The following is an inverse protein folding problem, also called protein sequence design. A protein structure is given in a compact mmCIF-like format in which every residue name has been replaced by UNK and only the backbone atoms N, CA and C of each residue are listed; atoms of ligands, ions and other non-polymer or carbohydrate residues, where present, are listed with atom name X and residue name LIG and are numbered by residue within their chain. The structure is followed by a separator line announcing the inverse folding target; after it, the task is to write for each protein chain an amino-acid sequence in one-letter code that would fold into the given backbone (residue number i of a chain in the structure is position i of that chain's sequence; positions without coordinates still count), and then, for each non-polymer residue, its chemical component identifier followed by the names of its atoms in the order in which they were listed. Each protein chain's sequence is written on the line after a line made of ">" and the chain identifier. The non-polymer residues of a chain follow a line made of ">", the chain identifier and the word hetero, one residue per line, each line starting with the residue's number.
data_IF_805592899829
#
_entry.id   IF_805592899829
#
_cell.length_a   1.000
_cell.length_b   1.000
_cell.length_c   1.000
_cell.angle_alpha   90.00
_cell.angle_beta   90.00
_cell.angle_gamma   90.00
#
_symmetry.space_group_name_H-M   'P 1'
#
loop_
_entity.id
_entity.type
_entity.pdbx_description
1 polymer ?
#
# COMPACT_ATOMS: atom_id res chain seq x y z
N UNK A 1 -4.68 -6.05 -33.55
CA UNK A 1 -3.15 -5.89 -32.62
C UNK A 1 -3.75 -6.67 -31.28
N UNK A 2 -4.98 -7.45 -31.06
CA UNK A 2 -5.30 -7.63 -30.13
C UNK A 2 -4.94 -8.41 -29.05
N UNK A 3 -4.79 -9.78 -30.05
CA UNK A 3 -4.08 -10.92 -29.04
C UNK A 3 -2.89 -10.95 -28.83
N UNK A 4 -2.02 -10.24 -29.05
CA UNK A 4 -0.33 -9.85 -28.52
C UNK A 4 0.18 -9.51 -27.26
N UNK A 5 -0.75 -8.62 -26.87
CA UNK A 5 -0.45 -8.07 -25.42
C UNK A 5 -1.26 -9.23 -23.86
N UNK A 6 -1.91 -10.32 -24.68
CA UNK A 6 -2.33 -10.83 -23.43
C UNK A 6 -1.20 -12.32 -23.62
N UNK A 7 -0.41 -12.51 -24.75
CA UNK A 7 0.25 -13.64 -24.43
C UNK A 7 1.86 -13.21 -23.17
N UNK A 8 1.93 -11.87 -23.41
CA UNK A 8 2.90 -11.03 -22.67
C UNK A 8 2.83 -11.56 -21.28
N UNK A 9 1.51 -12.22 -20.55
CA UNK A 9 1.20 -12.30 -19.29
C UNK A 9 2.03 -13.86 -19.25
N UNK A 10 2.61 -14.68 -19.82
CA UNK A 10 2.84 -16.01 -20.22
C UNK A 10 4.38 -15.72 -20.26
N UNK A 11 4.78 -14.75 -20.54
CA UNK A 11 6.35 -14.68 -20.27
C UNK A 11 6.60 -14.68 -18.87
N UNK A 12 7.77 -15.23 -17.81
CA UNK A 12 7.91 -14.96 -16.60
C UNK A 12 8.54 -13.70 -16.13
N UNK A 13 9.40 -13.44 -17.50
CA UNK A 13 10.00 -11.99 -16.75
C UNK A 13 9.16 -10.83 -17.31
N UNK A 14 8.22 -11.19 -17.90
CA UNK A 14 7.21 -9.75 -18.36
C UNK A 14 5.89 -9.44 -17.58
N UNK A 15 5.71 -11.00 -16.82
CA UNK A 15 4.42 -11.17 -15.60
C UNK A 15 4.71 -10.06 -14.54
N UNK A 16 6.05 -10.01 -13.44
CA UNK A 16 6.09 -8.67 -12.82
C UNK A 16 5.35 -7.69 -13.02
N UNK A 17 5.72 -7.46 -14.59
CA UNK A 17 5.73 -5.75 -14.73
C UNK A 17 4.23 -5.28 -15.55
N UNK A 18 3.55 -6.74 -15.75
CA UNK A 18 1.96 -6.55 -16.12
C UNK A 18 1.79 -6.62 -14.35
N UNK A 19 1.66 -7.57 -13.51
CA UNK A 19 1.20 -7.34 -12.35
C UNK A 19 1.39 -5.57 -11.38
N UNK A 20 2.71 -4.89 -11.56
CA UNK A 20 2.99 -3.73 -11.33
C UNK A 20 1.95 -2.78 -12.33
N UNK A 21 1.38 -3.00 -13.19
CA UNK A 21 0.44 -2.16 -13.95
C UNK A 21 -0.61 -2.36 -13.40
N UNK A 22 -0.98 -3.18 -13.49
CA UNK A 22 -2.18 -4.14 -12.51
C UNK A 22 -2.97 -3.74 -11.66
N UNK A 23 -1.15 -3.67 -10.22
CA UNK A 23 -1.39 -3.25 -9.34
C UNK A 23 -1.35 -1.23 -9.08
N UNK A 24 -1.01 -0.62 -10.18
CA UNK A 24 -1.41 1.06 -9.95
C UNK A 24 -2.71 0.70 -10.04
N UNK A 25 -3.85 0.08 -10.69
CA UNK A 25 -4.93 0.26 -10.65
C UNK A 25 -6.07 0.36 -9.20
N UNK A 26 -4.85 -0.61 -8.66
CA UNK A 26 -6.07 -0.89 -7.09
C UNK A 26 -6.44 0.00 -6.43
N UNK A 27 -7.68 0.15 -6.51
CA UNK A 27 -8.91 1.09 -4.90
C UNK A 27 -8.66 0.15 -4.10
N UNK A 28 -8.64 1.11 -2.99
CA UNK A 28 -8.43 0.52 -1.58
C UNK A 28 -10.07 0.58 -1.13
N UNK A 29 -10.43 -0.69 -1.02
CA UNK A 29 -12.44 -0.98 -0.98
C UNK A 29 -12.53 -2.36 -1.18
N UNK A 30 -13.46 -2.84 -0.26
CA UNK A 30 -13.74 -4.26 0.08
C UNK A 30 -14.26 -5.12 -1.23
N UNK A 31 -14.15 -4.80 -1.96
CA UNK A 31 -14.31 -5.26 -3.64
C UNK A 31 -13.07 -6.23 -4.00
N UNK A 32 -13.02 -7.75 -4.19
CA UNK A 32 -12.08 -8.14 -4.48
C UNK A 32 -10.82 -8.08 -3.31
N UNK A 33 -10.96 -7.69 -2.42
CA UNK A 33 -9.45 -7.34 -1.49
C UNK A 33 -8.67 -8.50 -0.96
N UNK A 34 -9.05 -9.69 -1.14
CA UNK A 34 -8.07 -10.64 -1.02
C UNK A 34 -7.41 -10.82 -2.57
N UNK A 35 -7.53 -10.57 -3.42
CA UNK A 35 -6.97 -10.90 -4.77
C UNK A 35 -6.22 -9.59 -4.80
N UNK A 36 -6.21 -8.03 -4.49
CA UNK A 36 -6.17 -6.85 -4.47
C UNK A 36 -4.58 -7.24 -3.39
N UNK A 37 -5.17 -7.90 -2.14
CA UNK A 37 -3.72 -8.04 -0.75
C UNK A 37 -2.76 -8.89 -1.61
N UNK A 38 -3.40 -9.90 -2.37
CA UNK A 38 -2.33 -10.89 -2.74
C UNK A 38 -1.63 -10.37 -4.18
N UNK A 39 -2.18 -9.49 -5.23
CA UNK A 39 -1.53 -9.12 -5.80
C UNK A 39 -0.27 -7.93 -5.72
N UNK A 40 -0.80 -6.72 -4.76
CA UNK A 40 0.31 -5.87 -3.96
C UNK A 40 1.16 -6.04 -3.49
N UNK A 41 1.21 -7.42 -2.62
CA UNK A 41 2.27 -8.47 -1.68
C UNK A 41 2.81 -8.77 -2.83
N UNK A 42 3.02 -9.41 -3.86
CA UNK A 42 3.14 -9.90 -5.08
C UNK A 42 4.58 -8.58 -5.64
N UNK A 43 3.77 -7.89 -5.81
CA UNK A 43 4.02 -6.72 -6.41
C UNK A 43 5.02 -5.87 -5.40
N UNK A 44 4.66 -5.65 -4.14
CA UNK A 44 5.88 -5.10 -3.02
C UNK A 44 7.17 -6.08 -2.86
N UNK A 45 7.28 -7.45 -2.98
CA UNK A 45 8.54 -8.35 -3.29
C UNK A 45 9.22 -7.85 -4.37
N UNK A 46 8.61 -7.59 -5.82
CA UNK A 46 9.30 -7.59 -6.63
C UNK A 46 10.17 -5.88 -7.18
N UNK A 47 9.25 -5.00 -6.39
CA UNK A 47 9.45 -3.58 -6.48
C UNK A 47 8.74 -2.76 -5.53
N UNK A 48 9.45 -2.47 -4.56
CA UNK A 48 9.15 -1.80 -3.38
C UNK A 48 9.33 -0.48 -3.81
N UNK A 49 8.12 -0.26 -3.99
CA UNK A 49 8.12 1.65 -4.33
C UNK A 49 6.97 2.10 -3.60
N UNK A 50 6.97 3.65 -3.23
CA UNK A 50 6.33 4.64 -2.12
C UNK A 50 5.01 3.85 -2.05
N UNK A 51 4.40 4.17 -3.08
CA UNK A 51 2.78 3.91 -3.22
C UNK A 51 2.20 2.54 -3.08
N UNK A 52 3.09 1.21 -3.20
CA UNK A 52 2.72 0.30 -3.17
C UNK A 52 3.38 -0.55 -1.72
N UNK A 53 4.57 0.43 -0.93
CA UNK A 53 4.61 0.13 0.04
C UNK A 53 3.26 0.33 1.19
N UNK A 54 3.06 1.82 1.08
CA UNK A 54 1.99 2.55 1.58
C UNK A 54 0.59 1.57 1.41
N UNK A 55 0.09 1.32 0.34
CA UNK A 55 -1.04 0.71 -0.20
C UNK A 55 -1.34 -0.87 0.07
N UNK A 56 0.25 -1.30 0.56
CA UNK A 56 -0.11 -2.62 1.58
C UNK A 56 -0.56 -2.56 2.64
N UNK A 57 -0.10 -1.87 3.10
CA UNK A 57 -1.23 -0.78 4.53
C UNK A 57 -2.63 -0.96 4.53
N UNK A 58 -2.75 0.04 3.68
CA UNK A 58 -4.40 0.54 3.30
C UNK A 58 -5.18 -1.28 3.57
N UNK A 59 -5.00 -1.82 2.59
CA UNK A 59 -5.23 -3.14 2.17
C UNK A 59 -5.52 -4.28 3.52
N UNK A 60 -4.05 -3.76 4.37
CA UNK A 60 -4.72 -4.79 5.62
C UNK A 60 -5.18 -4.31 6.38
N UNK A 61 -5.54 -3.12 6.66
CA UNK A 61 -6.47 -2.26 7.73
C UNK A 61 -8.34 -2.45 6.58
N UNK A 62 -7.75 -2.54 5.71
CA UNK A 62 -9.12 -3.11 5.23
C UNK A 62 -9.95 -3.98 5.19
N UNK A 63 -8.86 -5.43 5.42
CA UNK A 63 -9.25 -6.74 5.24
C UNK A 63 -9.44 -6.67 7.04
N UNK A 64 -9.32 -5.55 7.98
CA UNK A 64 -9.31 -6.55 9.31
C UNK A 64 -7.77 -6.67 10.43
N UNK A 65 -7.15 -6.52 9.61
CA UNK A 65 -5.89 -7.38 9.81
C UNK A 65 -4.53 -6.04 10.57
N UNK A 66 -5.49 -5.19 11.42
CA UNK A 66 -5.04 -3.87 11.45
C UNK A 66 -3.69 -3.73 12.88
N UNK A 67 -3.24 -4.62 12.71
CA UNK A 67 -1.75 -5.16 13.56
C UNK A 67 -0.51 -4.99 12.76
N UNK A 68 -0.75 -5.50 11.49
CA UNK A 68 -0.23 -5.90 10.16
C UNK A 68 0.00 -4.25 9.59
N UNK A 69 -0.83 -3.88 9.63
CA UNK A 69 -1.30 -2.60 8.89
C UNK A 69 -0.43 -1.60 9.75
N UNK A 70 -0.69 -1.65 10.57
CA UNK A 70 0.17 -0.73 11.67
C UNK A 70 1.93 -0.52 11.20
N UNK A 71 2.16 -2.04 11.16
CA UNK A 71 3.51 -2.64 11.12
C UNK A 71 3.90 -2.07 9.55
N UNK A 72 3.02 -2.45 8.85
CA UNK A 72 3.21 -1.95 7.59
C UNK A 72 3.44 -0.98 6.77
N UNK A 73 2.77 0.29 7.49
CA UNK A 73 2.57 1.46 7.55
C UNK A 73 4.15 1.80 8.47
N UNK A 74 4.66 1.94 9.43
CA UNK A 74 5.71 1.95 10.32
C UNK A 74 7.00 1.46 8.75
N UNK A 75 6.74 0.51 8.59
CA UNK A 75 7.79 0.42 7.57
C UNK A 75 7.86 1.50 6.15
N UNK A 76 6.83 1.47 6.14
CA UNK A 76 6.81 2.55 4.65
C UNK A 76 7.66 3.65 4.79
N UNK A 77 6.83 4.68 6.13
CA UNK A 77 7.89 5.56 6.87
C UNK A 77 8.72 5.54 6.76
N UNK A 78 9.83 4.81 7.40
CA UNK A 78 11.02 4.58 7.32
C UNK A 78 12.03 4.15 6.00
N UNK A 79 11.14 3.52 5.02
CA UNK A 79 11.67 3.40 3.55
C UNK A 79 11.34 4.17 2.88
N UNK A 80 10.15 5.13 2.88
CA UNK A 80 9.64 6.24 2.37
C UNK A 80 8.99 7.56 2.66
N UNK A 81 10.12 8.39 3.46
CA UNK A 81 9.15 9.37 4.23
C UNK A 81 8.59 10.17 3.45
N UNK A 82 8.41 10.19 2.00
CA UNK A 82 7.67 11.08 1.24
C UNK A 82 6.61 10.75 0.89
N UNK A 83 5.71 9.76 1.42
CA UNK A 83 4.55 9.26 1.43
C UNK A 83 3.32 10.32 2.00
N UNK A 84 3.15 11.72 1.49
CA UNK A 84 2.03 12.56 2.09
C UNK A 84 1.08 12.26 1.06
N UNK A 85 0.96 11.71 -0.41
CA UNK A 85 -0.48 11.67 -1.15
C UNK A 85 -0.93 10.20 -0.10
N UNK A 86 -0.03 9.20 0.01
CA UNK A 86 -0.27 8.14 1.12
C UNK A 86 -1.46 8.73 2.30
N UNK A 87 -0.63 8.99 3.21
CA UNK A 87 -1.21 9.70 4.41
C UNK A 87 -2.39 10.51 4.28
N UNK A 88 -2.75 11.50 3.13
CA UNK A 88 -4.02 12.10 2.59
C UNK A 88 -4.86 11.22 2.12
N UNK A 89 -4.51 10.02 1.27
CA UNK A 89 -5.12 9.24 1.09
C UNK A 89 -6.00 8.09 2.01
N UNK A 90 -5.30 7.41 3.57
CA UNK A 90 -5.60 7.40 4.43
C UNK A 90 -6.40 8.45 5.31
N UNK A 91 -6.32 9.42 5.47
CA UNK A 91 -7.46 10.64 5.71
C UNK A 91 -8.75 10.22 5.48
N UNK A 92 -8.31 10.23 3.67
CA UNK A 92 -9.91 10.14 3.10
C UNK A 92 -10.41 8.90 3.32
N UNK A 93 -9.70 7.67 3.80
CA UNK A 93 -10.64 6.63 4.11
C UNK A 93 -11.40 6.62 5.44
N UNK A 94 -10.29 7.09 6.40
CA UNK A 94 -11.08 6.91 8.09
C UNK A 94 -12.20 8.07 7.61
N UNK A 95 -12.37 9.01 6.91
CA UNK A 95 -13.71 9.97 7.24
C UNK A 95 -14.63 8.55 6.41
N UNK A 96 -14.57 7.88 5.66
CA UNK A 96 -15.16 6.91 4.75
C UNK A 96 -15.69 5.58 5.47
N UNK A 97 -14.46 4.84 5.84
CA UNK A 97 -14.71 3.87 6.42
C UNK A 97 -13.89 3.77 8.25
N UNK A 98 -14.45 4.82 8.93
CA UNK A 98 -13.70 4.43 10.20
C UNK A 98 -13.46 3.49 10.97
N UNK A 99 -14.29 2.58 10.89
CA UNK A 99 -13.94 1.10 11.67
C UNK A 99 -12.66 0.22 10.74
N UNK A 100 -12.42 0.01 9.80
CA UNK A 100 -11.20 -0.05 8.92
C UNK A 100 -9.93 0.57 9.55
N UNK A 101 -10.11 2.17 9.13
CA UNK A 101 -8.52 3.45 9.14
C UNK A 101 -8.73 4.24 10.19
N UNK A 102 -9.42 4.34 10.94
CA UNK A 102 -9.26 5.34 12.14
C UNK A 102 -8.06 4.98 12.96
N UNK A 103 -7.99 3.64 13.33
CA UNK A 103 -6.60 3.44 14.31
C UNK A 103 -5.47 3.28 13.72
N UNK A 104 -5.40 3.00 12.68
CA UNK A 104 -4.53 3.12 11.45
C UNK A 104 -3.81 4.82 11.48
N UNK A 105 -4.68 5.66 11.45
CA UNK A 105 -4.64 7.22 10.50
C UNK A 105 -3.80 7.67 12.30
N UNK A 106 -4.80 7.33 13.06
CA UNK A 106 -4.23 7.19 14.76
C UNK A 106 -2.85 7.05 14.62
N UNK A 107 -2.15 6.24 14.59
CA UNK A 107 -0.65 5.53 14.74
C UNK A 107 -0.15 6.28 13.63
N UNK A 108 -0.63 6.78 12.42
CA UNK A 108 0.40 7.06 10.95
C UNK A 108 0.59 8.28 11.79
N UNK A 109 0.00 9.26 11.91
CA UNK A 109 0.14 10.57 12.51
C UNK A 109 1.22 10.50 13.67
N UNK A 110 0.68 9.53 15.04
CA UNK A 110 2.01 9.66 16.05
C UNK A 110 3.68 8.43 15.06
N UNK A 111 3.41 7.59 14.30
CA UNK A 111 4.56 7.17 13.99
C UNK A 111 5.53 8.62 13.27
N UNK A 112 4.84 9.25 12.38
CA UNK A 112 5.48 10.49 11.38
C UNK A 112 5.87 11.44 12.78
N UNK A 113 5.55 11.63 13.40
CA UNK A 113 5.84 12.87 14.35
C UNK A 113 7.72 11.79 15.29
N UNK A 114 7.07 11.05 15.12
CA UNK A 114 8.32 10.38 15.67
C UNK A 114 9.66 10.09 14.74
N UNK A 115 9.42 9.87 13.51
CA UNK A 115 10.45 9.42 12.53
C UNK A 115 10.82 11.15 12.40
N UNK A 116 9.89 11.98 11.93
CA UNK A 116 10.51 13.47 11.84
C UNK A 116 11.26 13.71 13.24
N UNK A 117 11.20 13.21 14.31
CA UNK A 117 12.14 14.01 15.65
C UNK A 117 13.37 13.29 15.77
N UNK A 118 13.70 11.69 15.05
CA UNK A 118 14.32 11.17 15.40
C UNK A 118 15.60 11.79 13.74
N UNK A 119 14.68 12.25 12.87
CA UNK A 119 15.89 12.52 11.88
C UNK A 119 16.47 14.25 11.85
N UNK A 120 15.34 14.88 12.85
CA UNK A 120 15.87 16.53 13.48
C UNK A 120 17.17 15.86 14.75
N UNK A 121 17.01 15.15 15.36
CA UNK A 121 17.78 14.95 16.45
C UNK A 121 19.51 14.66 16.35
N UNK A 122 19.52 14.19 14.81
CA UNK A 122 20.33 13.60 14.33
C UNK A 122 21.65 14.49 14.12
#
# INVERSE_FOLDING_TARGET
>A
AQGQLADVQRMPLLSSYAELSQSALIEVNAQGLKDKLALNSRVLRFTPIVSVAYRQALLLAQSGQQQQAQLAWEQAIWSYPTGINERKQLEHLAEKDPAHFAALLEFALQKEQEYARAVHNQ
#
